data_IF_822404316985
#
_entry.id   IF_822404316985
#
_cell.length_a   1.000
_cell.length_b   1.000
_cell.length_c   1.000
_cell.angle_alpha   90.00
_cell.angle_beta   90.00
_cell.angle_gamma   90.00
#
_symmetry.space_group_name_H-M   'P 1'
#
loop_
_entity.id
_entity.type
_entity.pdbx_description
1 polymer ?
#
# COMPACT_ATOMS: atom_id res chain seq x y z
N UNK A 1 -21.74 30.72 75.54
CA UNK A 1 -21.63 29.53 74.72
C UNK A 1 -22.28 29.66 73.13
N UNK A 2 -21.43 29.61 72.59
CA UNK A 2 -22.19 30.08 70.96
C UNK A 2 -21.58 28.81 70.70
N UNK A 3 -22.33 27.38 70.17
CA UNK A 3 -21.65 26.62 68.84
C UNK A 3 -21.99 26.83 67.68
N UNK A 4 -20.82 26.82 66.73
CA UNK A 4 -21.78 27.14 64.99
C UNK A 4 -21.10 25.74 64.26
N UNK A 5 -22.76 25.89 64.18
CA UNK A 5 -22.32 24.50 63.56
C UNK A 5 -21.99 24.55 61.87
N UNK A 6 -20.72 23.94 61.56
CA UNK A 6 -19.84 24.12 60.45
C UNK A 6 -20.92 23.00 59.27
N UNK A 7 -21.70 23.71 57.98
CA UNK A 7 -21.76 22.63 57.23
C UNK A 7 -20.55 22.48 56.13
N UNK A 8 -20.60 21.65 55.94
CA UNK A 8 -19.47 20.49 54.78
C UNK A 8 -20.47 20.75 53.89
N UNK A 9 -19.97 20.93 52.45
CA UNK A 9 -20.15 20.97 51.53
C UNK A 9 -20.01 19.51 50.95
N UNK A 10 -21.03 18.71 50.40
CA UNK A 10 -21.21 17.37 49.99
C UNK A 10 -20.38 17.69 48.59
N UNK A 11 -19.27 17.41 48.32
CA UNK A 11 -18.43 17.02 46.63
C UNK A 11 -19.43 16.28 45.84
N UNK A 12 -20.07 16.25 44.98
CA UNK A 12 -20.93 15.14 44.25
C UNK A 12 -19.49 14.73 43.08
N UNK A 13 -19.54 13.55 42.78
CA UNK A 13 -18.37 13.46 42.82
C UNK A 13 -19.66 12.71 40.85
N UNK A 14 -19.11 13.36 40.26
CA UNK A 14 -19.58 13.28 38.66
C UNK A 14 -18.65 12.08 37.88
N UNK A 15 -19.35 10.97 38.14
CA UNK A 15 -18.25 9.52 37.51
C UNK A 15 -18.56 10.09 35.80
N UNK A 16 -17.82 10.59 34.90
CA UNK A 16 -17.50 10.64 33.91
C UNK A 16 -17.38 8.88 32.98
N UNK A 17 -19.01 8.39 32.88
CA UNK A 17 -18.29 7.42 31.85
C UNK A 17 -17.86 7.73 30.14
N UNK A 18 -16.54 7.37 30.22
CA UNK A 18 -16.31 7.30 28.73
C UNK A 18 -16.47 6.10 28.21
N UNK A 19 -17.55 6.01 27.28
CA UNK A 19 -17.75 5.02 26.01
C UNK A 19 -16.73 5.02 24.95
N UNK A 20 -15.90 3.97 25.48
CA UNK A 20 -14.98 4.01 23.90
C UNK A 20 -16.04 3.48 23.04
N UNK A 21 -16.60 3.71 22.25
CA UNK A 21 -16.85 3.06 21.02
C UNK A 21 -15.89 2.10 20.49
N UNK A 22 -15.54 0.70 20.74
CA UNK A 22 -15.01 -0.59 19.92
C UNK A 22 -14.70 -0.03 18.29
N UNK A 23 -13.51 -0.19 17.53
CA UNK A 23 -13.69 0.56 16.35
C UNK A 23 -14.23 -0.43 15.94
N UNK A 24 -15.35 -0.75 14.71
CA UNK A 24 -15.51 -1.63 13.82
C UNK A 24 -14.68 -2.55 13.42
N UNK A 25 -14.47 -3.94 13.30
CA UNK A 25 -13.60 -4.74 12.76
C UNK A 25 -13.85 -4.57 10.95
N UNK A 26 -12.50 -4.91 10.57
CA UNK A 26 -12.76 -4.58 8.60
C UNK A 26 -13.69 -5.71 8.25
N UNK A 27 -13.93 -5.36 7.50
CA UNK A 27 -15.31 -6.34 6.25
C UNK A 27 -14.53 -6.96 5.64
N UNK A 28 -14.49 -8.10 5.11
CA UNK A 28 -13.87 -8.95 3.97
C UNK A 28 -15.12 -8.91 3.19
N UNK A 29 -14.28 -8.38 2.11
CA UNK A 29 -15.06 -8.59 0.11
C UNK A 29 -15.50 -10.39 0.03
N UNK A 30 -16.72 -9.80 0.14
CA UNK A 30 -17.66 -11.35 -0.65
C UNK A 30 -17.21 -12.19 -1.78
N UNK A 31 -17.22 -11.14 -2.79
CA UNK A 31 -16.37 -11.88 -3.94
C UNK A 31 -14.83 -11.00 -4.13
N UNK A 32 -13.98 -12.24 -4.66
CA UNK A 32 -13.10 -11.87 -4.73
C UNK A 32 -12.13 -12.88 -5.80
N UNK A 33 -11.21 -12.43 -6.35
CA UNK A 33 -10.52 -13.58 -7.23
C UNK A 33 -9.76 -14.91 -6.58
N UNK A 34 -9.70 -15.70 -6.75
CA UNK A 34 -9.14 -16.75 -6.26
C UNK A 34 -7.62 -17.28 -7.02
N UNK A 35 -7.67 -16.55 -7.66
CA UNK A 35 -6.88 -16.77 -8.46
C UNK A 35 -5.05 -17.22 -8.53
N UNK A 36 -4.10 -18.02 -8.86
CA UNK A 36 -3.06 -18.34 -8.28
C UNK A 36 -2.04 -18.67 -9.32
N UNK A 37 -0.93 -17.85 -9.57
CA UNK A 37 -0.05 -18.11 -10.28
C UNK A 37 2.01 -18.62 -9.38
N UNK A 38 2.40 -19.71 -10.24
CA UNK A 38 3.67 -20.11 -10.22
C UNK A 38 3.65 -21.21 -8.65
N UNK A 39 2.48 -21.38 -8.24
CA UNK A 39 2.14 -22.08 -6.64
C UNK A 39 2.38 -20.86 -5.55
N UNK A 40 2.41 -19.49 -5.76
CA UNK A 40 2.42 -18.40 -5.15
C UNK A 40 0.98 -18.30 -4.22
N UNK A 41 1.09 -18.76 -2.58
CA UNK A 41 -0.18 -18.10 -1.41
C UNK A 41 -0.72 -16.83 -1.58
N UNK A 42 -1.77 -17.03 -1.53
CA UNK A 42 -2.25 -15.15 -1.45
C UNK A 42 -2.09 -15.32 0.20
N UNK A 43 -1.77 -13.98 0.24
CA UNK A 43 -1.60 -13.68 1.59
C UNK A 43 -2.36 -13.14 2.68
N UNK A 44 -3.59 -12.77 2.18
CA UNK A 44 -4.27 -12.57 3.20
C UNK A 44 -5.74 -12.13 2.07
N UNK A 45 -7.06 -12.06 2.75
CA UNK A 45 -7.80 -11.47 1.99
C UNK A 45 -8.31 -10.29 1.88
N UNK A 46 -9.25 -9.73 1.25
CA UNK A 46 -9.55 -8.48 0.32
C UNK A 46 -10.47 -8.09 1.36
N UNK A 47 -10.59 -6.58 1.62
CA UNK A 47 -11.46 -5.73 2.58
C UNK A 47 -11.85 -4.62 1.54
N UNK A 48 -13.27 -4.48 1.97
CA UNK A 48 -13.79 -3.08 1.30
C UNK A 48 -13.75 -1.86 1.59
N UNK A 49 -13.30 -1.21 0.91
CA UNK A 49 -13.01 0.15 1.24
C UNK A 49 -13.68 0.76 2.31
N UNK A 50 -13.05 1.45 2.99
CA UNK A 50 -13.83 2.22 4.49
C UNK A 50 -14.68 1.00 5.07
N UNK A 51 -14.22 0.39 5.15
CA UNK A 51 -14.71 -0.97 6.04
C UNK A 51 -14.33 -0.54 7.83
N UNK A 52 -13.31 -0.41 7.85
CA UNK A 52 -12.74 -0.15 9.21
C UNK A 52 -12.64 1.72 9.39
N UNK A 53 -11.74 2.08 10.97
CA UNK A 53 -11.71 3.45 11.17
C UNK A 53 -10.57 3.38 10.54
N UNK A 54 -9.80 2.98 9.89
CA UNK A 54 -8.15 3.09 9.04
C UNK A 54 -8.78 2.90 7.89
N UNK A 55 -8.84 2.56 7.11
CA UNK A 55 -9.20 2.47 5.85
C UNK A 55 -10.51 3.72 5.25
N UNK A 56 -11.41 4.36 6.80
CA UNK A 56 -12.18 5.32 6.61
C UNK A 56 -10.97 6.77 6.26
N UNK A 57 -10.07 6.84 7.34
CA UNK A 57 -9.13 7.45 7.55
C UNK A 57 -8.21 7.54 6.11
N UNK A 58 -7.70 6.59 6.00
CA UNK A 58 -7.00 6.30 4.23
C UNK A 58 -7.91 6.86 3.43
N UNK A 59 -9.39 6.60 2.96
CA UNK A 59 -9.87 7.17 2.00
C UNK A 59 -10.38 9.24 1.84
N UNK A 60 -10.61 9.25 3.66
CA UNK A 60 -10.46 10.94 3.83
C UNK A 60 -9.34 11.49 3.04
N UNK A 61 -8.08 10.76 4.09
CA UNK A 61 -6.85 11.85 3.89
C UNK A 61 -5.55 10.98 2.95
N UNK A 62 -5.89 10.39 2.07
CA UNK A 62 -4.54 9.60 1.39
C UNK A 62 -5.38 9.66 0.35
N UNK A 63 -6.40 8.75 -0.08
CA UNK A 63 -6.95 8.14 -1.49
C UNK A 63 -7.01 9.81 -2.03
N UNK A 64 -7.68 10.57 -1.72
CA UNK A 64 -7.78 11.60 -2.66
C UNK A 64 -6.53 12.32 -3.19
N UNK A 65 -5.42 12.13 -2.93
CA UNK A 65 -4.15 12.84 -2.96
C UNK A 65 -3.68 12.05 -3.64
N UNK A 66 -4.07 10.57 -4.26
CA UNK A 66 -3.12 9.35 -4.45
C UNK A 66 -3.72 9.09 -5.99
N UNK A 67 -5.25 8.78 -6.32
CA UNK A 67 -6.01 9.59 -7.16
C UNK A 67 -5.73 10.85 -8.00
N UNK A 68 -5.70 12.06 -7.52
CA UNK A 68 -5.41 12.91 -8.06
C UNK A 68 -3.74 13.11 -8.56
N UNK A 69 -2.92 12.25 -8.31
CA UNK A 69 -1.30 11.90 -8.86
C UNK A 69 -1.64 11.37 -9.82
N UNK A 70 -2.30 9.91 -9.89
CA UNK A 70 -2.51 8.93 -10.90
C UNK A 70 -3.16 10.14 -12.08
N UNK A 71 -4.39 10.82 -11.91
CA UNK A 71 -5.28 11.52 -13.04
C UNK A 71 -4.32 12.50 -13.61
N UNK A 72 -2.61 13.17 -12.81
CA UNK A 72 -2.52 14.08 -13.30
C UNK A 72 -0.97 14.08 -13.51
N UNK A 73 0.14 13.10 -12.97
CA UNK A 73 1.22 13.31 -13.33
C UNK A 73 2.04 11.77 -13.43
N UNK A 74 0.64 10.62 -13.68
CA UNK A 74 1.41 9.36 -14.18
C UNK A 74 1.08 9.24 -15.96
N UNK A 75 1.36 10.12 -16.54
CA UNK A 75 0.76 10.23 -18.17
C UNK A 75 2.19 10.62 -18.81
N UNK A 76 3.13 11.29 -17.82
CA UNK A 76 4.28 11.76 -18.03
C UNK A 76 5.14 11.96 -17.61
N UNK A 77 6.60 10.88 -17.77
CA UNK A 77 7.54 10.58 -17.21
C UNK A 77 8.49 12.37 -16.18
N UNK A 78 7.07 13.38 -15.60
CA UNK A 78 7.67 14.58 -15.24
C UNK A 78 8.05 14.25 -13.64
N UNK A 79 9.09 15.25 -13.11
CA UNK A 79 9.84 14.77 -12.31
C UNK A 79 8.92 15.40 -11.12
N UNK A 80 8.09 14.57 -10.14
CA UNK A 80 7.03 14.99 -9.09
C UNK A 80 7.60 16.00 -8.16
N UNK A 81 6.99 17.05 -8.12
CA UNK A 81 7.56 18.36 -7.71
C UNK A 81 5.91 18.97 -6.63
N UNK A 82 5.07 18.10 -6.46
CA UNK A 82 4.41 18.25 -5.46
C UNK A 82 4.01 18.38 -3.94
N UNK A 83 3.95 19.55 -2.92
CA UNK A 83 3.81 19.38 -1.92
C UNK A 83 3.98 18.07 -1.00
N UNK A 84 4.77 17.88 0.16
CA UNK A 84 4.17 16.36 0.21
C UNK A 84 4.54 15.16 -0.38
N UNK A 85 5.21 15.42 -1.35
CA UNK A 85 5.68 13.90 -2.36
C UNK A 85 6.88 13.72 -1.85
N UNK A 86 7.75 12.59 -2.26
CA UNK A 86 9.34 12.17 -2.26
C UNK A 86 9.50 11.16 -2.91
N UNK A 87 9.43 11.03 -4.63
CA UNK A 87 10.30 9.93 -4.82
C UNK A 87 10.90 9.49 -3.90
N UNK A 88 10.79 7.98 -4.27
CA UNK A 88 11.68 7.48 -3.03
C UNK A 88 12.74 6.41 -3.98
N UNK A 89 13.70 5.64 -3.39
CA UNK A 89 14.55 4.99 -3.93
C UNK A 89 14.00 3.52 -3.61
N UNK A 90 14.01 3.00 -4.74
CA UNK A 90 13.51 1.47 -4.56
C UNK A 90 14.10 0.36 -3.85
N UNK A 91 15.33 0.68 -4.54
CA UNK A 91 16.43 -0.21 -3.22
C UNK A 91 16.44 -0.21 -2.18
N UNK A 92 15.94 1.00 -2.05
CA UNK A 92 16.16 1.67 0.01
C UNK A 92 15.12 1.22 0.36
N UNK A 93 14.11 0.63 -0.02
CA UNK A 93 12.97 0.56 0.47
C UNK A 93 12.75 -0.14 1.71
N UNK A 94 13.06 0.03 3.49
CA UNK A 94 12.92 -0.62 3.81
C UNK A 94 12.48 -0.05 5.63
N UNK A 95 12.04 -1.38 6.08
CA UNK A 95 11.23 -0.58 7.38
C UNK A 95 12.24 -0.56 8.60
N UNK A 96 13.15 0.55 9.46
CA UNK A 96 13.37 0.95 10.15
C UNK A 96 13.20 0.65 11.66
N UNK A 97 12.01 0.36 11.81
CA UNK A 97 11.36 0.47 13.54
C UNK A 97 10.18 -0.57 13.34
N UNK A 98 10.52 -1.58 13.83
CA UNK A 98 9.25 -2.35 14.22
C UNK A 98 7.92 -1.13 13.55
N UNK A 99 6.70 -2.20 13.13
CA UNK A 99 5.90 -1.54 12.71
C UNK A 99 5.00 -1.23 13.85
N UNK A 100 4.37 -0.14 13.90
CA UNK A 100 3.15 0.65 15.19
C UNK A 100 1.78 -0.22 15.01
N UNK A 101 1.64 -0.47 13.49
CA UNK A 101 0.30 -1.29 13.08
C UNK A 101 0.71 -2.33 12.04
N UNK A 102 -0.26 -2.93 11.55
CA UNK A 102 -0.47 -3.90 10.71
C UNK A 102 -0.19 -3.47 9.19
N UNK A 103 0.98 -3.45 8.36
CA UNK A 103 1.18 -3.50 6.90
C UNK A 103 -0.41 -3.87 6.12
N UNK A 104 -0.23 -2.51 5.29
CA UNK A 104 -1.92 -2.69 4.13
C UNK A 104 -0.74 -2.17 3.01
N UNK A 105 -1.80 -2.74 2.39
CA UNK A 105 -2.27 -2.64 0.77
C UNK A 105 -3.18 -2.14 0.38
N UNK A 106 -3.34 -0.77 -0.21
CA UNK A 106 -4.30 0.06 -0.81
C UNK A 106 -4.65 -0.19 -2.00
N UNK A 107 -5.60 -0.51 -2.81
CA UNK A 107 -5.80 -0.72 -4.56
C UNK A 107 -6.37 0.71 -4.76
N UNK A 108 -5.92 1.45 -5.68
CA UNK A 108 -6.06 3.46 -6.34
C UNK A 108 -6.37 2.70 -7.74
N UNK A 109 -5.71 2.14 -8.84
CA UNK A 109 -6.14 2.56 -10.34
C UNK A 109 -5.97 1.18 -10.36
N UNK A 110 -6.22 0.83 -11.69
CA UNK A 110 -6.09 -0.28 -13.18
C UNK A 110 -6.33 0.80 -13.97
N UNK A 111 -4.81 0.97 -14.94
CA UNK A 111 -4.70 2.22 -16.12
C UNK A 111 -4.47 1.15 -17.24
N UNK A 112 -4.20 0.08 -17.50
CA UNK A 112 -4.10 -1.20 -18.51
C UNK A 112 -5.26 -1.88 -18.47
N UNK A 113 -5.38 -2.46 -19.59
CA UNK A 113 -6.46 -3.86 -19.79
C UNK A 113 -5.60 -5.02 -19.47
N UNK A 114 -4.83 -5.35 -18.87
CA UNK A 114 -3.76 -6.42 -18.95
C UNK A 114 -4.53 -6.99 -17.45
N UNK A 115 -4.53 -8.49 -17.31
CA UNK A 115 -5.09 -9.18 -16.10
C UNK A 115 -4.68 -9.35 -14.91
N UNK A 116 -3.36 -8.42 -14.32
CA UNK A 116 -2.25 -8.51 -13.80
C UNK A 116 -2.28 -9.02 -12.28
N UNK A 117 -1.55 -9.75 -11.77
CA UNK A 117 -1.87 -10.19 -10.21
C UNK A 117 -0.28 -9.32 -9.41
N UNK A 118 -0.69 -8.50 -8.33
CA UNK A 118 0.13 -8.05 -7.20
C UNK A 118 0.94 -9.25 -6.59
N UNK A 119 1.96 -8.93 -5.91
CA UNK A 119 2.78 -9.74 -5.14
C UNK A 119 3.57 -9.22 -4.27
N UNK A 120 4.24 -10.09 -3.17
CA UNK A 120 5.45 -9.00 -2.50
C UNK A 120 5.82 -10.33 -2.42
N UNK A 121 7.31 -10.24 -1.46
CA UNK A 121 8.18 -10.96 -0.76
C UNK A 121 8.99 -9.93 0.46
N UNK A 122 9.16 -10.61 1.31
CA UNK A 122 10.68 -10.12 2.00
C UNK A 122 11.48 -10.65 2.37
N UNK A 123 12.82 -9.95 2.52
CA UNK A 123 13.97 -10.35 3.15
C UNK A 123 14.36 -9.23 4.42
N UNK A 124 15.37 -10.39 5.07
CA UNK A 124 16.39 -9.08 5.58
C UNK A 124 16.72 -7.79 5.05
N UNK A 125 16.87 -6.70 5.24
CA UNK A 125 17.75 -5.79 4.78
C UNK A 125 19.46 -5.93 4.25
N UNK A 126 19.47 -6.15 3.13
CA UNK A 126 21.14 -6.37 2.78
C UNK A 126 21.34 -8.02 2.53
N UNK A 127 20.29 -9.24 2.65
CA UNK A 127 20.04 -10.39 2.03
C UNK A 127 20.52 -10.76 0.55
N UNK A 128 21.19 -11.33 0.38
CA UNK A 128 20.98 -11.31 -1.19
C UNK A 128 20.24 -13.20 -1.20
N UNK A 129 19.86 -13.61 -0.30
CA UNK A 129 18.77 -14.30 -0.32
C UNK A 129 17.15 -13.81 -1.18
N UNK A 130 16.59 -14.66 -2.00
CA UNK A 130 15.64 -14.20 -2.47
C UNK A 130 14.49 -14.67 -1.32
N UNK A 131 13.26 -13.89 -0.91
CA UNK A 131 12.38 -13.72 -0.42
C UNK A 131 10.97 -15.05 -0.65
N UNK A 132 10.61 -15.88 0.02
CA UNK A 132 9.03 -16.23 -0.20
C UNK A 132 7.95 -15.47 -1.14
N UNK A 133 7.75 -15.19 -1.83
CA UNK A 133 6.67 -14.65 -2.87
C UNK A 133 5.10 -15.18 -2.20
N UNK A 134 4.43 -14.03 -2.34
CA UNK A 134 3.06 -14.13 -1.69
C UNK A 134 2.03 -13.24 -2.99
N UNK A 135 0.97 -13.43 -3.34
CA UNK A 135 -0.14 -12.84 -3.94
C UNK A 135 -0.89 -11.66 -2.63
N UNK A 136 -0.71 -10.67 -3.41
CA UNK A 136 -1.64 -9.20 -2.49
C UNK A 136 -2.81 -9.43 -3.02
N UNK A 137 -2.75 -8.95 -4.61
CA UNK A 137 -4.39 -8.90 -5.32
C UNK A 137 -3.98 -9.86 -6.18
N UNK A 138 -5.12 -10.98 -6.27
CA UNK A 138 -5.04 -12.25 -7.26
C UNK A 138 -5.14 -11.75 -8.74
N UNK A 139 -5.88 -10.83 -8.66
CA UNK A 139 -6.78 -10.02 -10.00
C UNK A 139 -6.62 -8.62 -9.90
N UNK A 140 -6.10 -7.48 -10.32
CA UNK A 140 -6.14 -6.07 -10.48
C UNK A 140 -6.72 -5.98 -11.73
N UNK A 141 -8.45 -6.13 -11.54
CA UNK A 141 -9.35 -5.46 -12.39
C UNK A 141 -10.19 -4.66 -11.12
N UNK A 142 -10.44 -3.19 -11.81
CA UNK A 142 -12.14 -2.70 -11.33
C UNK A 142 -13.06 -2.28 -12.47
N UNK A 143 -12.23 -2.82 -13.70
CA UNK A 143 -13.24 -3.29 -14.84
C UNK A 143 -13.63 -2.01 -15.70
N UNK A 144 -12.91 -0.75 -15.64
CA UNK A 144 -12.59 0.00 -16.32
C UNK A 144 -11.94 -0.38 -17.50
N UNK A 145 -10.81 -0.87 -17.69
CA UNK A 145 -10.42 -1.30 -18.96
C UNK A 145 -10.44 -2.50 -19.53
N UNK A 146 -11.44 -3.48 -19.08
CA UNK A 146 -12.04 -4.75 -19.57
C UNK A 146 -11.93 -5.29 -18.12
N UNK A 147 -12.10 -6.79 -18.11
CA UNK A 147 -11.96 -8.01 -17.10
C UNK A 147 -13.31 -7.78 -16.15
N UNK A 148 -13.37 -8.44 -14.79
CA UNK A 148 -14.57 -8.13 -13.50
C UNK A 148 -14.09 -6.91 -12.75
N UNK A 149 -15.13 -6.36 -12.09
CA UNK A 149 -14.91 -5.09 -11.54
C UNK A 149 -15.24 -6.14 -9.97
N UNK A 150 -13.56 -6.16 -9.74
CA UNK A 150 -13.13 -7.04 -8.36
C UNK A 150 -12.85 -6.10 -7.44
N UNK A 151 -12.33 -4.70 -7.95
CA UNK A 151 -11.97 -3.94 -7.18
C UNK A 151 -12.29 -2.78 -7.32
N UNK A 152 -12.31 -1.78 -6.38
CA UNK A 152 -12.88 -0.39 -5.83
C UNK A 152 -11.85 0.34 -5.23
N UNK A 153 -11.20 1.49 -5.82
CA UNK A 153 -10.52 2.05 -5.01
C UNK A 153 -10.59 2.50 -3.49
N UNK A 154 -9.61 2.13 -2.73
CA UNK A 154 -9.60 1.99 -1.24
C UNK A 154 -10.10 0.54 -0.64
N UNK A 155 -10.33 -0.32 -1.69
CA UNK A 155 -9.76 -2.13 -0.83
C UNK A 155 -8.74 -2.19 -0.82
N UNK A 156 -8.87 -3.27 0.55
CA UNK A 156 -6.84 -3.36 1.32
C UNK A 156 -7.26 -4.75 1.65
N UNK A 157 -6.05 -5.04 1.18
CA UNK A 157 -5.59 -6.60 2.21
C UNK A 157 -4.18 -6.30 3.07
N UNK A 158 -4.48 -6.45 4.27
CA UNK A 158 -3.29 -6.59 5.70
C UNK A 158 -2.40 -7.46 5.56
N UNK A 159 -1.32 -7.11 5.78
CA UNK A 159 -0.22 -8.21 5.88
C UNK A 159 0.07 -8.59 6.73
N UNK A 160 -0.38 -7.99 8.36
CA UNK A 160 0.29 -8.23 9.60
C UNK A 160 1.05 -7.31 9.70
N UNK A 161 2.20 -7.72 10.78
CA UNK A 161 3.23 -7.06 11.43
C UNK A 161 4.83 -6.81 10.34
N UNK A 162 5.54 -6.26 10.65
CA UNK A 162 6.96 -6.69 10.26
C UNK A 162 7.75 -6.00 11.32
N UNK A 163 9.12 -6.97 11.56
CA UNK A 163 10.02 -6.36 12.56
C UNK A 163 10.69 -5.54 11.73
N UNK A 164 12.03 -4.33 12.24
CA UNK A 164 12.70 -3.57 11.85
C UNK A 164 13.86 -4.63 10.86
N UNK A 165 14.24 -3.75 9.83
CA UNK A 165 15.22 -4.47 9.11
C UNK A 165 14.43 -5.33 7.67
N UNK A 166 12.88 -5.56 8.03
CA UNK A 166 12.02 -5.97 7.19
C UNK A 166 12.22 -5.43 5.95
N UNK A 167 13.24 -5.76 4.45
CA UNK A 167 13.21 -5.22 3.22
C UNK A 167 11.82 -5.98 2.17
N UNK A 168 10.86 -5.31 1.94
CA UNK A 168 9.94 -5.54 0.84
C UNK A 168 10.27 -5.67 -0.88
N UNK A 169 9.55 -6.36 -1.32
CA UNK A 169 10.08 -6.51 -3.05
C UNK A 169 8.40 -6.36 -3.44
N UNK A 170 8.03 -5.61 -3.77
CA UNK A 170 6.76 -5.31 -4.62
C UNK A 170 6.98 -5.76 -6.46
N UNK A 171 6.12 -6.35 -7.00
CA UNK A 171 5.66 -7.21 -7.98
C UNK A 171 4.59 -7.31 -8.52
N UNK A 172 4.88 -6.92 -9.61
CA UNK A 172 2.96 -7.88 -10.43
C UNK A 172 3.93 -8.78 -11.65
N UNK A 173 2.94 -9.72 -11.73
CA UNK A 173 3.21 -10.82 -12.60
C UNK A 173 1.92 -10.48 -13.87
N UNK A 174 2.69 -9.61 -14.93
CA UNK A 174 2.03 -9.15 -16.05
C UNK A 174 0.88 -10.01 -16.97
N UNK A 175 -0.45 -9.99 -16.96
CA UNK A 175 -1.41 -10.19 -17.41
C UNK A 175 -1.20 -11.38 -17.00
N UNK A 176 -1.11 -12.25 -15.65
CA UNK A 176 -1.46 -13.61 -15.77
C UNK A 176 -2.53 -14.44 -15.76
N UNK A 177 -3.64 -13.66 -15.13
CA UNK A 177 -4.65 -14.29 -15.32
C UNK A 177 -5.50 -14.88 -16.39
N UNK A 178 -4.60 -13.91 -17.76
CA UNK A 178 -4.92 -14.50 -19.20
C UNK A 178 -3.57 -15.07 -19.83
N UNK A 179 -2.71 -15.81 -19.13
CA UNK A 179 -1.88 -16.37 -19.06
C UNK A 179 -0.29 -16.24 -19.13
N UNK A 180 -0.10 -14.61 -19.23
CA UNK A 180 1.57 -14.02 -19.09
C UNK A 180 1.75 -14.46 -17.61
N UNK A 181 3.35 -14.42 -17.81
CA UNK A 181 4.58 -15.49 -16.43
C UNK A 181 5.50 -14.21 -16.70
N UNK A 182 5.79 -13.32 -16.95
CA UNK A 182 6.64 -12.16 -16.49
C UNK A 182 6.68 -11.67 -15.47
N UNK A 183 7.20 -11.41 -14.56
CA UNK A 183 7.37 -10.80 -13.35
C UNK A 183 8.12 -9.78 -13.62
N UNK A 184 7.32 -8.48 -13.11
CA UNK A 184 7.85 -6.92 -13.36
C UNK A 184 8.30 -6.58 -11.65
N UNK A 185 9.52 -5.97 -11.46
CA UNK A 185 9.90 -5.29 -9.99
C UNK A 185 10.56 -3.91 -10.09
N UNK A 186 10.82 -3.47 -9.11
CA UNK A 186 12.06 -2.02 -9.59
C UNK A 186 12.85 -2.21 -9.43
N UNK A 187 13.39 -4.04 -10.05
CA UNK A 187 14.72 -4.36 -10.18
C UNK A 187 14.86 -4.39 -11.50
N UNK A 188 16.21 -3.78 -12.33
CA UNK A 188 16.11 -3.66 -13.67
C UNK A 188 16.80 -4.73 -14.18
N UNK A 189 17.54 -5.91 -12.84
CA UNK A 189 18.34 -7.27 -13.23
C UNK A 189 17.53 -7.97 -13.02
N UNK A 190 16.43 -8.01 -11.97
CA UNK A 190 15.52 -8.93 -12.37
C UNK A 190 13.99 -8.79 -13.43
N UNK A 191 14.41 -7.92 -14.03
CA UNK A 191 13.27 -7.25 -14.81
C UNK A 191 13.75 -8.35 -16.54
N UNK A 192 12.74 -8.81 -17.57
CA UNK A 192 13.19 -10.04 -18.47
C UNK A 192 13.55 -8.95 -19.65
N UNK A 193 13.51 -7.13 -19.84
CA UNK A 193 14.19 -6.55 -20.46
C UNK A 193 15.44 -5.68 -20.00
N UNK A 194 15.72 -5.74 -18.58
CA UNK A 194 16.63 -4.88 -18.23
C UNK A 194 16.38 -3.28 -17.66
N UNK A 195 15.51 -3.15 -17.05
CA UNK A 195 14.37 -1.86 -17.07
C UNK A 195 13.29 -2.34 -15.65
N UNK A 196 13.46 -1.20 -15.14
CA UNK A 196 12.61 -0.93 -14.25
C UNK A 196 10.89 -0.56 -14.27
N UNK A 197 10.39 -1.25 -13.66
CA UNK A 197 9.03 -0.97 -13.82
C UNK A 197 7.90 -0.80 -12.75
N UNK A 198 8.51 -0.84 -11.64
CA UNK A 198 7.68 0.01 -10.07
C UNK A 198 8.46 1.13 -10.20
N UNK A 199 7.64 2.40 -9.78
CA UNK A 199 8.43 3.28 -9.50
C UNK A 199 6.97 4.04 -8.24
N UNK A 200 7.94 4.28 -7.05
CA UNK A 200 7.83 4.37 -5.28
C UNK A 200 7.64 5.57 -5.46
N UNK A 201 6.70 6.50 -4.33
CA UNK A 201 6.70 7.54 -4.27
C UNK A 201 6.24 7.80 -2.26
N UNK A 202 6.84 8.56 -1.61
CA UNK A 202 6.18 8.67 0.00
C UNK A 202 4.81 9.75 -0.34
N UNK A 203 3.86 9.13 0.65
CA UNK A 203 2.98 10.29 0.83
C UNK A 203 2.64 10.40 1.99
N UNK A 204 2.97 11.53 2.34
CA UNK A 204 3.24 12.06 4.18
C UNK A 204 4.37 11.35 4.60
N UNK A 205 3.96 10.66 5.71
CA UNK A 205 5.40 10.20 6.38
C UNK A 205 5.54 8.69 6.28
N UNK A 206 4.03 7.92 5.76
CA UNK A 206 4.33 6.45 5.86
C UNK A 206 3.92 5.89 4.69
N UNK A 207 2.82 6.48 3.94
CA UNK A 207 2.30 5.70 3.16
C UNK A 207 3.38 5.35 1.89
N UNK A 208 3.56 5.23 1.05
CA UNK A 208 3.98 4.54 -0.49
C UNK A 208 2.98 4.28 -1.56
N UNK A 209 3.10 5.20 -2.09
CA UNK A 209 2.41 5.00 -3.64
C UNK A 209 3.24 4.37 -4.55
N UNK A 210 2.82 3.26 -4.91
CA UNK A 210 3.30 2.48 -6.29
C UNK A 210 2.64 2.00 -7.34
N UNK A 211 3.63 2.59 -8.15
CA UNK A 211 2.87 2.85 -9.77
C UNK A 211 3.71 1.58 -10.54
N UNK A 212 3.10 0.83 -11.08
CA UNK A 212 4.08 0.07 -12.33
C UNK A 212 3.48 0.23 -13.58
N UNK A 213 4.27 -0.12 -14.63
CA UNK A 213 4.41 -0.37 -15.75
C UNK A 213 4.35 -1.82 -16.55
N UNK A 214 3.48 -2.44 -17.09
CA UNK A 214 3.05 -3.43 -17.58
C UNK A 214 3.52 -3.94 -19.04
N UNK A 215 4.12 -3.27 -19.59
CA UNK A 215 4.56 -3.41 -21.00
C UNK A 215 6.40 -3.22 -21.03
N UNK A 216 7.03 -4.44 -21.78
CA UNK A 216 8.23 -4.57 -22.05
C UNK A 216 8.58 -3.40 -22.73
N UNK A 217 10.12 -3.13 -22.29
CA UNK A 217 10.85 -1.95 -22.54
C UNK A 217 10.56 -0.63 -22.45
N UNK A 218 9.04 -0.16 -21.36
CA UNK A 218 9.00 0.53 -20.54
C UNK A 218 7.55 1.00 -21.15
N UNK A 219 7.30 0.46 -22.25
CA UNK A 219 5.65 0.99 -22.43
C UNK A 219 5.59 2.89 -22.80
N UNK A 220 4.71 3.58 -22.36
CA UNK A 220 4.32 5.00 -22.17
C UNK A 220 5.01 5.78 -20.88
N UNK A 221 5.77 4.50 -20.30
CA UNK A 221 6.30 4.97 -18.70
C UNK A 221 5.50 6.18 -18.06
N UNK A 222 4.23 5.70 -17.61
CA UNK A 222 3.84 6.38 -17.03
C UNK A 222 3.19 5.95 -15.43
N UNK A 223 3.68 4.61 -15.34
CA UNK A 223 4.01 3.77 -14.40
C UNK A 223 2.14 4.29 -13.61
N UNK A 224 1.07 3.87 -14.43
CA UNK A 224 -0.48 3.98 -14.19
C UNK A 224 -0.83 2.72 -14.09
N UNK A 225 -0.93 1.56 -14.85
CA UNK A 225 -1.34 0.28 -15.04
C UNK A 225 -1.59 -0.36 -14.10
N UNK A 226 -0.76 -0.25 -12.64
CA UNK A 226 -1.35 -0.63 -11.63
C UNK A 226 -0.58 0.18 -10.19
N UNK A 227 -2.06 0.86 -10.15
CA UNK A 227 -0.99 1.92 -8.60
C UNK A 227 -2.00 1.30 -7.42
N UNK A 228 -1.10 0.54 -6.11
CA UNK A 228 -1.20 0.77 -5.21
C UNK A 228 -0.72 1.97 -3.77
N UNK A 229 -1.40 2.08 -2.91
CA UNK A 229 -0.45 2.37 -1.84
C UNK A 229 -0.29 1.65 -0.61
N UNK A 230 0.85 1.41 -0.06
CA UNK A 230 0.76 0.79 0.73
C UNK A 230 1.52 1.63 2.24
N UNK A 231 0.96 1.28 3.49
CA UNK A 231 1.24 1.77 4.82
C UNK A 231 2.07 0.83 5.41
N UNK A 232 3.66 1.26 5.38
CA UNK A 232 4.54 0.64 5.95
C UNK A 232 5.20 1.23 7.65
N UNK A 233 5.26 2.14 7.46
CA UNK A 233 5.59 2.67 8.76
C UNK A 233 5.73 4.38 8.67
N UNK A 234 5.75 4.86 9.66
CA UNK A 234 6.60 6.87 9.66
C UNK A 234 7.94 6.56 10.12
N UNK A 235 8.73 5.52 10.09
CA UNK A 235 10.20 5.72 10.06
C UNK A 235 10.38 4.67 8.48
N UNK A 236 10.55 5.10 7.61
CA UNK A 236 11.18 4.33 6.48
C UNK A 236 12.11 4.82 6.42
N UNK A 237 13.13 3.99 5.60
CA UNK A 237 14.67 4.27 5.45
C UNK A 237 15.05 5.42 4.03
N UNK A 238 15.02 6.61 4.42
CA UNK A 238 15.52 6.77 3.29
C UNK A 238 17.11 7.14 3.27
N UNK A 239 18.20 6.23 2.39
CA UNK A 239 19.57 6.62 2.32
C UNK A 239 19.20 8.27 1.17
N UNK A 240 20.09 8.94 1.93
CA UNK A 240 19.84 10.46 1.66
C UNK A 240 20.04 10.71 -0.10
N UNK A 241 18.61 11.75 -0.48
CA UNK A 241 18.93 11.54 -1.90
C UNK A 241 20.14 12.47 -2.48
N UNK A 242 21.54 11.50 -2.60
CA UNK A 242 22.51 11.64 -3.93
C UNK A 242 21.45 11.60 -4.84
N UNK A 243 21.04 12.39 -5.52
CA UNK A 243 20.82 12.56 -6.95
C UNK A 243 21.65 11.16 -8.09
N UNK A 244 20.59 9.98 -7.86
CA UNK A 244 21.36 9.36 -8.26
C UNK A 244 20.61 9.21 -10.11
N UNK A 245 21.56 9.01 -10.52
CA UNK A 245 21.44 9.39 -12.08
C UNK A 245 20.49 7.60 -12.60
N UNK A 246 19.44 7.18 -12.74
CA UNK A 246 18.95 6.64 -13.33
C UNK A 246 17.17 6.94 -13.89
#
# INVERSE_FOLDING_TARGET
MSVRRMLRPALGALTAVLTFAAASPAVEKEEQSDFTVFGMPIAAPIHYSGSDARAQAFNEEILPGASALVDVHLQEGVEFLAVGVTRLDEDALFILNPTDRPVRVYFVHEGAGYRNTLGYSTTIAGSTSAGERKIVLPDVSDGTYGGPEWLVPGDFVELGDFGAGTQFEFFIVRDAVRGGREIFTYRDDLNPDGIQHLAAWLLGDRYVLLGFEDILHGGDLDYNDVVCVVDLNPDLGQIPLTLLPR
#
